data_IF_199202884362
#
_entry.id   IF_199202884362
#
_cell.length_a   1.000
_cell.length_b   1.000
_cell.length_c   1.000
_cell.angle_alpha   90.00
_cell.angle_beta   90.00
_cell.angle_gamma   90.00
#
_symmetry.space_group_name_H-M   'P 1'
#
loop_
_entity.id
_entity.type
_entity.pdbx_description
1 polymer ?
#
# COMPACT_ATOMS: atom_id res chain seq x y z
N UNK A 1 5.94 66.87 -7.60
CA UNK A 1 7.45 67.39 -6.77
C UNK A 1 7.40 67.19 -5.97
N UNK A 2 8.06 66.76 -4.85
CA UNK A 2 8.09 66.26 -3.05
C UNK A 2 9.04 67.77 -2.93
N UNK A 3 8.53 68.22 -1.56
CA UNK A 3 9.61 68.94 -0.57
C UNK A 3 10.78 68.72 -0.10
N UNK A 4 11.68 69.49 0.27
CA UNK A 4 12.95 69.44 0.60
C UNK A 4 12.56 68.21 1.89
N UNK A 5 11.50 68.73 2.86
CA UNK A 5 11.27 68.01 3.79
C UNK A 5 11.15 66.93 3.60
N UNK A 6 10.85 66.43 2.52
CA UNK A 6 10.22 64.55 2.24
C UNK A 6 11.74 64.24 1.89
N UNK A 7 12.34 64.53 0.83
CA UNK A 7 14.13 64.63 0.51
C UNK A 7 14.90 64.03 1.50
N UNK A 8 14.79 65.19 2.48
CA UNK A 8 15.93 64.95 3.23
C UNK A 8 15.13 63.94 4.05
N UNK A 9 14.55 63.30 4.71
CA UNK A 9 13.95 62.43 5.22
C UNK A 9 14.24 61.02 4.95
N UNK A 10 13.98 61.02 3.38
CA UNK A 10 14.27 59.93 2.69
C UNK A 10 15.64 59.21 2.26
N UNK A 11 16.40 60.22 2.30
CA UNK A 11 17.93 60.34 2.29
C UNK A 11 18.62 59.87 3.71
N UNK A 12 17.96 60.77 4.97
CA UNK A 12 18.35 59.90 6.16
C UNK A 12 17.96 58.58 6.19
N UNK A 13 17.29 57.97 6.10
CA UNK A 13 16.36 56.79 5.98
C UNK A 13 17.28 55.88 5.05
N UNK A 14 17.79 56.39 3.46
CA UNK A 14 18.21 55.39 3.14
C UNK A 14 20.10 55.38 3.58
N UNK A 15 20.64 56.30 3.69
CA UNK A 15 21.72 56.79 4.47
C UNK A 15 21.85 55.57 5.82
N UNK A 16 20.83 55.71 6.63
CA UNK A 16 21.07 54.73 7.88
C UNK A 16 21.08 53.06 7.53
N UNK A 17 20.15 52.96 5.97
CA UNK A 17 19.71 51.55 5.47
C UNK A 17 21.28 51.24 5.19
N UNK A 18 22.22 52.21 4.59
CA UNK A 18 23.39 51.44 3.85
C UNK A 18 24.50 51.42 5.00
N UNK A 19 24.10 52.43 6.56
CA UNK A 19 24.92 51.73 7.50
C UNK A 19 24.68 50.65 8.22
N UNK A 20 23.61 49.76 8.14
CA UNK A 20 23.39 48.60 8.65
C UNK A 20 24.48 47.39 8.44
N UNK A 21 24.57 46.67 9.74
CA UNK A 21 25.81 46.00 9.49
C UNK A 21 25.63 44.40 8.93
N UNK A 22 25.81 43.93 7.37
CA UNK A 22 25.46 42.91 6.61
C UNK A 22 26.04 41.89 7.38
N UNK A 23 27.43 41.40 7.79
CA UNK A 23 27.77 40.73 8.45
C UNK A 23 27.08 40.13 9.72
N UNK A 24 27.03 41.20 10.65
CA UNK A 24 26.04 40.65 11.81
C UNK A 24 24.17 40.25 11.15
N UNK A 25 24.14 40.76 10.61
CA UNK A 25 22.69 40.20 9.56
C UNK A 25 22.79 38.77 9.27
N UNK A 26 23.58 38.86 8.23
CA UNK A 26 23.77 37.63 7.70
C UNK A 26 24.18 36.21 8.62
N UNK A 27 25.27 36.53 9.46
CA UNK A 27 25.51 35.62 10.28
C UNK A 27 26.11 34.26 10.24
N UNK A 28 27.34 34.23 8.80
CA UNK A 28 27.57 33.38 8.20
C UNK A 28 28.24 31.82 8.95
N UNK A 29 28.99 32.42 10.28
CA UNK A 29 28.88 31.22 11.33
C UNK A 29 27.76 30.18 11.63
N UNK A 30 26.82 30.42 11.54
CA UNK A 30 25.58 29.54 11.68
C UNK A 30 25.08 28.70 11.16
N UNK A 31 25.50 28.69 9.43
CA UNK A 31 26.04 27.30 8.56
C UNK A 31 24.27 27.50 7.76
N UNK A 32 23.52 26.45 7.97
CA UNK A 32 23.04 26.34 7.64
C UNK A 32 21.32 27.46 7.85
N UNK A 33 21.32 27.56 9.50
CA UNK A 33 20.73 28.30 10.16
C UNK A 33 20.98 30.40 9.53
N UNK A 34 22.14 30.25 8.45
CA UNK A 34 22.23 31.33 8.53
C UNK A 34 20.91 32.12 7.44
N UNK A 35 20.84 33.82 7.28
CA UNK A 35 19.89 34.22 6.17
C UNK A 35 20.58 34.67 5.13
N UNK A 36 21.92 33.81 4.93
CA UNK A 36 22.61 34.01 4.00
C UNK A 36 21.77 34.18 2.36
N UNK A 37 21.60 32.87 2.11
CA UNK A 37 20.82 31.96 0.88
C UNK A 37 19.62 32.89 0.85
N UNK A 38 18.59 33.41 1.95
CA UNK A 38 17.26 33.86 1.79
C UNK A 38 16.92 34.86 1.93
N UNK A 39 18.19 36.29 2.51
CA UNK A 39 18.13 37.45 2.89
C UNK A 39 18.80 38.16 1.49
N UNK A 40 19.57 37.80 0.79
CA UNK A 40 20.66 38.11 -0.42
C UNK A 40 19.41 38.62 -1.66
N UNK A 41 18.59 38.35 -1.93
CA UNK A 41 17.72 38.48 -3.24
C UNK A 41 16.77 39.66 -2.60
N UNK A 42 16.48 39.37 -1.12
CA UNK A 42 15.46 40.56 -1.00
C UNK A 42 16.24 42.04 -0.41
N UNK A 43 17.66 41.78 -0.20
CA UNK A 43 18.80 43.08 -0.12
C UNK A 43 19.06 43.39 -1.76
N UNK A 44 18.99 42.92 -2.36
CA UNK A 44 19.08 43.44 -3.74
C UNK A 44 18.21 44.22 -4.10
N UNK A 45 17.04 43.20 -4.09
CA UNK A 45 15.35 44.01 -4.36
C UNK A 45 15.15 45.30 -3.45
N UNK A 46 15.65 45.83 -1.77
CA UNK A 46 15.89 46.80 -1.05
C UNK A 46 16.44 47.80 -1.81
N UNK A 47 17.97 47.06 -2.48
CA UNK A 47 18.66 48.35 -3.13
C UNK A 47 18.19 49.03 -4.56
N UNK A 48 17.71 48.37 -5.20
CA UNK A 48 17.23 48.77 -6.28
C UNK A 48 15.52 49.36 -6.10
N UNK A 49 15.17 49.54 -4.99
CA UNK A 49 13.94 49.86 -4.61
C UNK A 49 14.39 51.64 -3.87
N UNK A 50 15.51 51.10 -3.09
CA UNK A 50 15.95 52.81 -2.75
C UNK A 50 16.50 53.45 -3.85
N UNK A 51 17.21 53.03 -4.77
CA UNK A 51 18.27 53.68 -6.18
C UNK A 51 17.32 54.23 -6.69
N UNK A 52 15.56 54.07 -6.82
CA UNK A 52 14.51 54.30 -7.85
C UNK A 52 14.22 55.24 -6.96
N UNK A 53 13.64 54.83 -5.50
CA UNK A 53 13.18 56.17 -4.80
C UNK A 53 14.07 57.63 -4.90
N UNK A 54 15.51 57.32 -4.24
CA UNK A 54 16.64 58.37 -4.60
C UNK A 54 16.35 59.40 -6.02
N UNK A 55 16.56 58.37 -6.67
CA UNK A 55 16.91 59.49 -8.19
C UNK A 55 15.52 59.89 -8.31
N UNK A 56 14.38 59.54 -8.17
CA UNK A 56 13.19 59.85 -8.96
C UNK A 56 12.10 60.64 -7.67
N UNK A 57 12.65 60.76 -6.88
CA UNK A 57 11.41 61.50 -5.92
C UNK A 57 11.26 62.66 -6.06
N UNK A 58 12.56 63.64 -6.56
CA UNK A 58 12.33 65.10 -6.84
C UNK A 58 11.02 65.10 -7.80
N UNK A 59 10.67 64.24 -8.63
CA UNK A 59 9.76 64.58 -9.87
C UNK A 59 8.51 63.72 -9.05
N UNK A 60 8.17 63.06 -8.04
CA UNK A 60 7.23 62.68 -7.50
C UNK A 60 6.33 63.48 -6.53
N UNK A 61 5.57 63.06 -5.96
CA UNK A 61 4.72 64.01 -5.56
C UNK A 61 5.07 63.60 -3.66
N UNK A 62 4.24 64.58 -2.80
CA UNK A 62 4.92 64.16 -1.33
C UNK A 62 4.85 62.88 -1.04
N UNK A 63 3.02 62.40 -1.11
CA UNK A 63 2.50 60.84 -0.18
C UNK A 63 3.01 59.62 -1.07
N UNK A 64 3.48 59.41 -1.98
CA UNK A 64 4.32 58.49 -2.24
C UNK A 64 5.54 58.30 -2.05
N UNK A 65 6.17 60.05 -2.19
CA UNK A 65 7.70 59.92 -0.96
C UNK A 65 7.52 59.43 0.41
N UNK A 66 6.50 60.12 0.70
CA UNK A 66 6.37 59.35 2.24
C UNK A 66 5.81 58.23 2.96
N UNK A 67 5.13 57.79 1.84
CA UNK A 67 4.69 55.74 1.87
C UNK A 67 6.20 55.23 2.12
N UNK A 68 7.06 55.34 0.73
CA UNK A 68 8.21 54.69 0.69
C UNK A 68 9.11 54.60 1.67
N UNK A 69 9.24 56.05 2.07
CA UNK A 69 10.16 56.58 3.26
C UNK A 69 9.63 55.81 4.28
N UNK A 70 8.38 55.66 4.66
CA UNK A 70 7.96 55.22 6.02
C UNK A 70 8.21 53.21 5.99
N UNK A 71 8.04 53.11 4.62
CA UNK A 71 8.21 51.65 4.76
C UNK A 71 9.58 51.47 4.26
N UNK A 72 10.33 51.65 3.88
CA UNK A 72 11.94 51.86 4.42
C UNK A 72 12.29 51.77 5.69
N UNK A 73 12.12 52.51 6.45
CA UNK A 73 12.50 52.85 7.39
C UNK A 73 11.69 51.59 8.69
N UNK A 74 10.56 50.82 8.41
CA UNK A 74 9.90 49.48 8.90
C UNK A 74 10.98 48.59 7.54
N UNK A 75 11.51 48.55 7.24
CA UNK A 75 12.78 47.78 6.98
C UNK A 75 14.03 47.74 7.66
N UNK A 76 14.24 49.12 7.23
CA UNK A 76 15.61 49.17 8.62
C UNK A 76 15.36 48.55 9.89
N UNK A 77 14.19 49.48 10.42
CA UNK A 77 14.10 48.76 11.99
C UNK A 77 13.94 47.28 11.88
N UNK A 78 13.42 46.48 11.01
CA UNK A 78 13.51 44.95 11.64
C UNK A 78 14.95 44.47 10.96
N UNK A 79 15.85 45.32 10.11
CA UNK A 79 17.30 44.46 9.52
C UNK A 79 18.01 45.14 11.11
N UNK A 80 17.76 46.07 11.72
CA UNK A 80 18.70 46.53 12.91
C UNK A 80 18.30 45.74 14.03
N UNK A 81 16.83 45.22 14.13
CA UNK A 81 16.95 44.43 15.24
C UNK A 81 17.21 43.34 15.22
N UNK A 82 17.08 42.53 13.74
CA UNK A 82 17.80 41.10 13.45
C UNK A 82 19.14 40.90 13.49
N UNK A 83 19.59 42.40 13.20
CA UNK A 83 21.39 42.46 13.45
C UNK A 83 21.57 42.46 14.92
N UNK A 84 21.35 42.63 15.48
CA UNK A 84 20.66 43.03 17.52
C UNK A 84 20.93 41.46 17.96
N UNK A 85 19.80 40.78 17.69
CA UNK A 85 19.24 39.58 18.49
C UNK A 85 19.87 38.91 18.68
N UNK A 86 20.21 37.89 19.90
CA UNK A 86 21.31 37.21 20.32
C UNK A 86 21.13 36.08 19.11
N UNK A 87 22.09 35.04 19.43
CA UNK A 87 21.72 33.73 18.54
C UNK A 87 20.45 32.93 18.30
N UNK A 88 19.93 32.81 19.85
CA UNK A 88 18.63 32.11 20.14
C UNK A 88 17.45 33.01 19.39
N UNK A 89 17.31 34.35 19.78
CA UNK A 89 16.54 34.98 19.55
C UNK A 89 16.66 34.99 17.68
N UNK A 90 17.85 34.93 16.51
CA UNK A 90 18.06 35.28 15.67
C UNK A 90 17.08 34.30 15.04
N UNK A 91 17.82 33.12 15.59
CA UNK A 91 16.85 31.70 15.24
C UNK A 91 15.57 32.10 15.17
N UNK A 92 15.10 31.91 16.33
CA UNK A 92 13.34 31.79 16.46
C UNK A 92 12.87 33.16 15.60
N UNK A 93 13.32 34.17 15.92
CA UNK A 93 12.58 35.53 14.79
C UNK A 93 12.53 35.15 13.23
N UNK A 94 14.03 34.28 12.94
CA UNK A 94 14.10 33.72 10.94
C UNK A 94 12.80 34.09 10.18
N UNK A 95 11.89 33.01 10.59
CA UNK A 95 10.63 32.96 10.25
C UNK A 95 9.78 34.24 9.75
N UNK A 96 9.72 34.38 10.66
CA UNK A 96 8.71 36.04 11.04
C UNK A 96 9.53 37.39 10.30
N UNK A 97 11.20 37.48 10.37
CA UNK A 97 11.56 38.57 10.12
C UNK A 97 11.79 38.63 8.48
N UNK A 98 11.90 37.01 7.42
CA UNK A 98 11.71 36.95 6.11
C UNK A 98 10.12 37.35 5.64
N UNK A 99 8.86 37.10 6.49
CA UNK A 99 7.34 37.26 6.02
C UNK A 99 7.41 38.85 6.41
N UNK A 100 7.92 39.33 7.38
CA UNK A 100 7.81 40.78 7.33
C UNK A 100 8.19 41.54 5.69
N UNK A 101 9.17 41.35 5.96
CA UNK A 101 10.63 41.58 4.91
C UNK A 101 9.75 41.40 3.55
N UNK A 102 9.26 40.36 3.36
CA UNK A 102 8.39 40.19 2.02
C UNK A 102 7.17 41.10 1.77
N UNK A 103 6.34 41.37 3.08
CA UNK A 103 5.06 42.22 3.08
C UNK A 103 5.33 43.67 3.07
N UNK A 104 6.79 43.99 3.48
CA UNK A 104 7.14 45.68 3.22
C UNK A 104 7.37 45.85 1.91
N UNK A 105 8.21 44.84 1.05
CA UNK A 105 8.52 45.08 -0.23
C UNK A 105 7.52 44.88 -0.75
N UNK A 106 6.19 44.14 -0.68
CA UNK A 106 4.65 43.78 -1.47
C UNK A 106 3.89 44.87 -1.61
N UNK A 107 4.55 46.03 -0.38
CA UNK A 107 3.43 47.28 0.29
C UNK A 107 4.19 47.97 -0.77
N UNK A 108 5.93 48.08 -0.76
CA UNK A 108 6.50 49.34 -1.47
C UNK A 108 5.95 49.16 -3.39
N UNK A 109 5.61 47.54 -3.88
CA UNK A 109 5.47 47.87 -4.95
C UNK A 109 3.77 48.40 -4.72
N UNK A 110 3.34 48.99 -4.29
CA UNK A 110 1.71 49.45 -4.77
C UNK A 110 2.37 51.04 -5.26
N UNK A 111 2.99 51.66 -3.99
CA UNK A 111 3.92 53.42 -4.42
C UNK A 111 4.54 53.35 -5.91
N UNK A 112 5.43 51.99 -6.21
CA UNK A 112 6.66 52.26 -7.47
C UNK A 112 6.07 52.37 -8.29
N UNK A 113 4.40 52.81 -9.08
CA UNK A 113 4.29 53.10 -10.08
C UNK A 113 4.16 54.91 -10.49
N UNK A 114 4.74 55.36 -9.38
CA UNK A 114 4.54 56.68 -9.23
C UNK A 114 6.07 57.45 -9.58
N UNK A 115 7.05 56.63 -8.94
CA UNK A 115 8.35 56.53 -9.29
C UNK A 115 8.63 55.89 -10.64
N UNK A 116 8.38 54.90 -11.34
CA UNK A 116 8.48 54.16 -12.40
C UNK A 116 8.09 55.56 -13.54
N UNK A 117 6.61 55.71 -13.53
CA UNK A 117 5.96 57.00 -13.84
C UNK A 117 7.09 58.40 -14.16
N UNK A 118 7.45 58.66 -12.90
CA UNK A 118 8.61 59.81 -12.83
C UNK A 118 9.64 59.29 -14.30
N UNK A 119 10.45 58.09 -13.66
CA UNK A 119 11.39 57.52 -14.42
C UNK A 119 10.76 57.54 -16.19
N UNK A 120 10.05 56.89 -16.59
CA UNK A 120 9.81 57.03 -18.17
C UNK A 120 9.43 58.06 -18.37
N UNK A 121 8.73 59.24 -17.77
CA UNK A 121 8.99 60.87 -18.40
C UNK A 121 10.21 61.13 -18.08
N UNK A 122 11.16 60.72 -17.65
CA UNK A 122 12.03 61.59 -17.47
C UNK A 122 13.25 61.17 -18.05
N UNK A 123 13.08 60.10 -18.76
CA UNK A 123 13.73 59.99 -20.05
C UNK A 123 13.08 59.90 -21.79
N UNK A 124 12.43 60.72 -21.33
CA UNK A 124 11.41 60.89 -22.44
C UNK A 124 10.91 59.76 -23.49
N UNK A 125 10.09 58.36 -22.82
CA UNK A 125 10.22 57.75 -23.34
C UNK A 125 8.85 58.27 -23.69
N UNK A 126 7.83 59.14 -23.00
CA UNK A 126 6.29 58.95 -23.86
C UNK A 126 6.55 59.90 -25.56
N UNK A 127 7.47 60.63 -25.10
CA UNK A 127 7.55 61.41 -26.26
C UNK A 127 8.56 61.19 -27.43
N UNK A 128 9.54 60.04 -27.35
CA UNK A 128 9.85 59.48 -28.67
C UNK A 128 8.96 58.56 -29.40
N UNK A 129 8.36 59.00 -30.76
CA UNK A 129 7.91 57.55 -31.25
C UNK A 129 8.42 56.68 -31.93
N UNK A 130 9.65 56.22 -32.13
CA UNK A 130 10.57 55.28 -32.51
C UNK A 130 10.55 54.20 -31.40
N UNK A 131 10.85 54.67 -30.04
CA UNK A 131 10.53 53.78 -28.63
C UNK A 131 9.09 52.92 -28.91
N UNK A 132 7.98 53.69 -29.02
CA UNK A 132 6.62 53.21 -29.38
C UNK A 132 6.07 52.33 -30.10
N UNK A 133 6.86 52.35 -31.07
CA UNK A 133 6.81 51.38 -32.18
C UNK A 133 7.58 50.12 -32.27
N UNK A 134 8.76 50.14 -31.38
CA UNK A 134 9.90 49.04 -31.01
C UNK A 134 9.19 48.44 -30.46
N UNK A 135 8.18 48.97 -29.20
CA UNK A 135 7.90 48.36 -27.89
C UNK A 135 6.47 47.72 -28.86
N UNK A 136 5.75 47.84 -29.39
CA UNK A 136 4.79 47.03 -30.54
C UNK A 136 4.96 46.03 -30.80
N UNK A 137 6.13 46.07 -31.61
CA UNK A 137 7.04 44.82 -32.52
C UNK A 137 7.47 43.45 -31.42
N UNK A 138 8.15 44.51 -30.25
CA UNK A 138 8.71 43.23 -28.87
C UNK A 138 7.52 42.39 -28.54
N UNK A 139 6.79 43.20 -28.19
CA UNK A 139 4.71 42.83 -27.54
C UNK A 139 4.38 41.64 -28.82
N UNK A 140 4.16 41.84 -29.92
CA UNK A 140 4.13 41.01 -30.87
C UNK A 140 4.73 40.17 -30.87
N UNK A 141 5.86 40.17 -30.97
CA UNK A 141 7.02 39.07 -31.61
C UNK A 141 6.59 37.96 -30.24
N UNK A 142 6.69 38.97 -28.60
CA UNK A 142 6.88 37.64 -27.60
C UNK A 142 5.30 36.86 -27.50
N UNK A 143 4.29 38.07 -28.25
CA UNK A 143 2.84 37.22 -28.34
C UNK A 143 2.74 35.87 -29.38
N UNK A 144 3.59 35.88 -30.44
CA UNK A 144 3.92 35.32 -31.32
C UNK A 144 4.63 34.10 -30.60
N UNK A 145 5.49 34.18 -30.31
CA UNK A 145 6.59 33.37 -29.55
C UNK A 145 5.91 32.60 -28.14
N UNK A 146 5.53 32.82 -27.59
CA UNK A 146 4.37 32.16 -26.26
C UNK A 146 3.16 31.39 -26.72
N UNK A 147 2.98 31.96 -28.07
CA UNK A 147 1.52 31.28 -28.93
C UNK A 147 1.94 30.02 -29.17
N UNK A 148 3.33 29.98 -29.78
CA UNK A 148 4.22 28.81 -30.86
C UNK A 148 4.63 28.39 -29.61
N UNK A 149 4.76 28.57 -28.35
CA UNK A 149 5.41 27.81 -27.36
C UNK A 149 4.28 27.03 -26.52
N UNK A 150 3.25 27.86 -26.20
CA UNK A 150 2.21 26.87 -25.73
C UNK A 150 2.06 25.71 -27.03
N UNK A 151 1.31 25.80 -27.85
CA UNK A 151 1.41 24.60 -29.17
C UNK A 151 2.51 23.84 -28.63
N UNK A 152 3.77 23.92 -28.51
CA UNK A 152 4.82 22.59 -28.99
C UNK A 152 4.19 21.98 -27.32
N UNK A 153 4.25 22.94 -26.18
CA UNK A 153 4.03 22.20 -25.04
C UNK A 153 3.11 21.15 -24.99
N UNK A 154 1.95 21.96 -25.44
CA UNK A 154 0.00 21.03 -25.45
C UNK A 154 0.60 19.59 -26.38
N UNK A 155 1.37 19.30 -27.17
CA UNK A 155 1.90 18.44 -28.04
C UNK A 155 2.47 17.58 -27.14
N UNK A 156 3.91 17.97 -26.94
CA UNK A 156 4.59 17.19 -26.16
C UNK A 156 4.05 17.16 -25.06
N UNK A 157 3.34 17.76 -24.00
CA UNK A 157 2.45 16.96 -22.58
C UNK A 157 1.18 16.08 -22.93
N UNK A 158 0.43 16.46 -24.65
CA UNK A 158 -0.20 15.02 -24.75
C UNK A 158 0.58 13.73 -25.39
N UNK A 159 2.24 13.88 -25.49
CA UNK A 159 2.50 12.64 -25.82
C UNK A 159 2.89 11.93 -24.64
N UNK A 160 3.81 13.00 -24.18
CA UNK A 160 4.42 12.31 -22.46
C UNK A 160 2.75 11.90 -21.51
N UNK A 161 1.89 12.40 -21.40
CA UNK A 161 0.45 11.33 -20.97
C UNK A 161 0.31 10.48 -22.16
N UNK A 162 0.07 10.20 -23.23
CA UNK A 162 -0.03 8.99 -23.68
C UNK A 162 0.76 8.15 -23.27
N UNK A 163 2.36 8.58 -23.04
CA UNK A 163 3.19 7.37 -22.96
C UNK A 163 3.56 7.08 -21.55
N UNK A 164 3.17 7.97 -20.57
CA UNK A 164 3.34 7.73 -19.06
C UNK A 164 1.34 6.86 -19.11
N UNK A 165 0.63 6.75 -19.72
CA UNK A 165 -0.47 5.47 -19.86
C UNK A 165 -0.20 4.24 -20.27
N UNK A 166 0.73 4.12 -21.65
CA UNK A 166 1.40 2.97 -21.84
C UNK A 166 1.97 2.51 -20.91
N UNK A 167 2.92 3.12 -19.94
CA UNK A 167 4.03 2.77 -19.15
C UNK A 167 3.15 2.20 -17.83
N UNK A 168 2.30 2.88 -17.02
CA UNK A 168 0.70 2.25 -16.02
C UNK A 168 0.14 1.37 -16.98
N UNK A 169 -0.42 1.27 -18.01
CA UNK A 169 -0.64 -0.23 -18.26
C UNK A 169 0.08 -1.84 -18.42
N UNK A 170 1.24 -0.95 -18.51
CA UNK A 170 2.60 -2.06 -18.30
C UNK A 170 2.79 -2.34 -17.49
N UNK A 171 2.76 -1.95 -16.35
CA UNK A 171 3.08 -2.20 -14.77
C UNK A 171 2.21 -2.80 -14.10
N UNK A 172 1.15 -2.08 -14.42
CA UNK A 172 -0.37 -3.13 -14.03
C UNK A 172 -0.49 -4.23 -14.44
N UNK A 173 0.04 -4.40 -15.65
CA UNK A 173 -0.12 -6.00 -16.36
C UNK A 173 0.90 -6.78 -15.85
N UNK A 174 2.17 -6.37 -15.58
CA UNK A 174 3.08 -6.94 -14.35
C UNK A 174 3.35 -7.18 -13.45
N UNK A 175 2.50 -6.06 -12.85
CA UNK A 175 1.86 -6.56 -11.38
C UNK A 175 1.22 -7.54 -11.26
N UNK A 176 -0.32 -7.85 -11.65
CA UNK A 176 -1.05 -8.41 -11.48
C UNK A 176 -0.44 -9.81 -12.16
N UNK A 177 0.30 -10.03 -13.19
CA UNK A 177 1.20 -11.36 -13.67
C UNK A 177 2.09 -11.66 -12.65
N UNK A 178 2.65 -11.14 -11.81
CA UNK A 178 3.68 -10.99 -11.10
C UNK A 178 3.39 -11.56 -9.51
N UNK A 179 1.64 -11.29 -9.32
CA UNK A 179 1.16 -10.92 -8.08
C UNK A 179 0.31 -12.89 -8.03
N UNK A 180 -0.20 -12.91 -9.36
CA UNK A 180 -0.54 -14.17 -9.82
C UNK A 180 0.35 -15.35 -9.90
N UNK A 181 1.58 -15.17 -10.31
CA UNK A 181 2.31 -15.89 -9.77
C UNK A 181 2.45 -16.32 -8.85
N UNK A 182 2.98 -15.22 -8.00
CA UNK A 182 3.46 -15.73 -6.13
C UNK A 182 2.54 -16.64 -6.25
N UNK A 183 1.30 -15.99 -5.80
CA UNK A 183 0.06 -16.50 -5.18
C UNK A 183 0.13 -18.38 -5.75
N UNK A 184 0.08 -18.11 -6.92
CA UNK A 184 -0.01 -19.39 -7.47
C UNK A 184 1.12 -20.31 -6.83
N UNK A 185 2.68 -19.84 -6.86
CA UNK A 185 3.53 -21.24 -6.13
C UNK A 185 3.25 -21.36 -4.80
N UNK A 186 3.01 -20.08 -4.06
CA UNK A 186 2.13 -20.58 -2.22
C UNK A 186 1.69 -21.77 -2.62
N UNK A 187 0.14 -21.58 -2.97
CA UNK A 187 -0.43 -22.59 -3.61
C UNK A 187 -0.01 -24.14 -3.17
N UNK A 188 0.72 -23.79 -4.27
CA UNK A 188 1.26 -25.12 -4.85
C UNK A 188 2.34 -25.51 -3.66
N UNK A 189 2.71 -24.79 -4.05
CA UNK A 189 3.65 -25.23 -1.88
C UNK A 189 3.03 -25.63 -1.20
N UNK A 190 1.68 -25.36 -0.55
CA UNK A 190 0.74 -25.24 0.44
C UNK A 190 0.05 -26.93 0.18
N UNK A 191 -0.52 -27.08 -1.00
CA UNK A 191 -1.17 -28.49 -1.20
C UNK A 191 0.55 -29.55 -1.06
N UNK A 192 1.56 -29.20 -2.21
CA UNK A 192 3.03 -30.20 -1.38
C UNK A 192 3.24 -30.85 0.26
N UNK A 193 2.83 -29.32 0.88
CA UNK A 193 3.44 -29.47 2.11
C UNK A 193 2.56 -30.38 2.57
N UNK A 194 0.99 -29.85 2.47
CA UNK A 194 -0.18 -30.72 2.88
C UNK A 194 -0.06 -32.12 2.64
N UNK A 195 0.57 -32.54 1.30
CA UNK A 195 0.36 -34.08 0.39
C UNK A 195 1.37 -34.87 1.21
N UNK A 196 2.49 -34.21 1.74
CA UNK A 196 3.52 -34.43 2.56
C UNK A 196 3.27 -35.14 3.89
N UNK A 197 2.18 -34.67 4.66
CA UNK A 197 1.86 -34.51 6.01
C UNK A 197 0.86 -35.60 5.89
N UNK A 198 0.13 -35.60 5.18
CA UNK A 198 -1.31 -37.12 4.68
C UNK A 198 -0.26 -38.29 3.82
N UNK A 199 0.74 -38.23 3.55
CA UNK A 199 1.25 -39.57 2.73
C UNK A 199 1.64 -39.86 3.86
N UNK A 200 2.36 -39.77 5.11
CA UNK A 200 3.00 -40.14 6.43
C UNK A 200 1.73 -40.36 7.30
N UNK A 201 0.84 -39.91 7.42
CA UNK A 201 -0.61 -40.47 8.17
C UNK A 201 -1.33 -41.99 7.35
N UNK A 202 -1.19 -41.41 6.11
CA UNK A 202 -1.64 -42.68 5.57
C UNK A 202 -0.63 -43.96 6.05
N UNK A 203 0.34 -43.90 6.15
CA UNK A 203 1.38 -45.14 6.25
C UNK A 203 1.44 -45.48 7.82
N UNK A 204 1.29 -44.26 8.37
CA UNK A 204 0.85 -44.74 10.07
C UNK A 204 -0.49 -45.33 10.17
N UNK A 205 -1.42 -45.13 9.30
CA UNK A 205 -3.20 -45.57 9.72
C UNK A 205 -2.86 -47.21 9.08
N UNK A 206 -1.88 -47.25 7.71
CA UNK A 206 -1.84 -48.82 7.17
C UNK A 206 -1.53 -49.54 8.14
N UNK A 207 -0.50 -48.82 8.52
CA UNK A 207 0.55 -50.19 9.40
C UNK A 207 -0.40 -50.41 10.43
N UNK A 208 -1.58 -49.28 11.18
CA UNK A 208 -2.22 -50.00 12.21
C UNK A 208 -3.22 -50.62 12.14
N UNK A 209 -3.79 -50.66 10.73
CA UNK A 209 -4.82 -51.19 9.99
C UNK A 209 -4.35 -52.84 10.03
N UNK A 210 -2.92 -53.10 9.17
CA UNK A 210 -2.44 -54.38 9.27
C UNK A 210 -2.57 -54.83 10.76
N UNK A 211 -2.04 -54.19 11.84
CA UNK A 211 -1.32 -55.03 13.14
C UNK A 211 -2.88 -55.13 13.65
N UNK A 212 -4.24 -54.18 13.36
CA UNK A 212 -5.27 -54.59 14.50
C UNK A 212 -5.85 -55.38 13.50
N UNK A 213 -5.79 -55.70 12.17
CA UNK A 213 -6.37 -57.41 11.54
C UNK A 213 -5.46 -57.85 12.23
N UNK A 214 -4.08 -58.27 12.41
CA UNK A 214 -3.45 -59.53 12.81
C UNK A 214 -3.95 -59.83 14.51
N UNK A 215 -4.26 -58.92 14.95
CA UNK A 215 -4.88 -59.26 16.02
C UNK A 215 -5.90 -59.61 16.13
N UNK A 216 -7.04 -58.92 15.85
CA UNK A 216 -8.27 -59.64 15.64
C UNK A 216 -8.30 -61.21 15.33
N UNK A 217 -7.63 -61.64 14.24
CA UNK A 217 -7.04 -62.97 13.93
C UNK A 217 -6.40 -63.77 14.88
N UNK A 218 -5.45 -62.95 15.22
CA UNK A 218 -4.98 -63.58 16.56
C UNK A 218 -5.93 -64.18 18.21
N UNK A 219 -6.91 -63.23 17.98
CA UNK A 219 -7.50 -62.94 19.38
C UNK A 219 -8.79 -64.25 18.77
N UNK A 220 -9.26 -64.01 17.44
CA UNK A 220 -10.37 -65.65 17.06
C UNK A 220 -9.17 -66.62 16.87
N UNK A 221 -8.00 -66.99 16.53
CA UNK A 221 -7.31 -68.19 16.92
C UNK A 221 -7.14 -68.53 18.02
N UNK A 222 -6.69 -67.77 18.96
CA UNK A 222 -6.70 -68.27 20.59
C UNK A 222 -7.63 -68.75 20.79
N UNK A 223 -8.80 -68.20 20.53
CA UNK A 223 -9.94 -68.68 21.25
C UNK A 223 -10.48 -70.14 20.82
N UNK A 224 -10.20 -70.56 19.75
CA UNK A 224 -10.08 -72.12 19.26
C UNK A 224 -9.15 -72.68 20.25
N UNK A 225 -8.17 -72.10 20.81
CA UNK A 225 -7.03 -73.28 21.35
C UNK A 225 -7.22 -73.54 22.80
N UNK A 226 -8.16 -72.38 23.30
CA UNK A 226 -8.55 -72.12 24.80
C UNK A 226 -10.24 -73.24 24.90
N UNK A 227 -9.35 -74.06 25.29
CA UNK A 227 -10.06 -75.55 25.67
C UNK A 227 -11.22 -75.07 26.34
N UNK A 228 -12.82 -75.16 26.03
CA UNK A 228 -13.47 -74.99 27.18
C UNK A 228 -13.56 -76.14 28.32
N UNK A 229 -13.47 -75.79 29.23
CA UNK A 229 -13.94 -77.32 30.65
C UNK A 229 -15.38 -77.64 30.09
N UNK A 230 -15.05 -79.59 29.65
CA UNK A 230 -15.89 -79.74 28.90
C UNK A 230 -16.81 -80.56 30.52
N UNK A 231 -16.54 -80.30 31.50
CA UNK A 231 -16.92 -80.65 32.94
C UNK A 231 -18.42 -79.44 33.76
N UNK A 232 -17.69 -78.58 32.67
CA UNK A 232 -18.54 -76.89 33.66
C UNK A 232 -19.95 -77.13 33.50
N UNK A 233 -20.45 -76.44 34.48
CA UNK A 233 -21.95 -76.08 34.65
C UNK A 233 -22.61 -75.46 33.21
N UNK A 234 -23.41 -75.75 32.48
CA UNK A 234 -24.19 -75.20 31.03
C UNK A 234 -24.32 -73.09 31.44
N UNK A 235 -23.97 -72.77 32.48
CA UNK A 235 -24.30 -71.61 32.76
C UNK A 235 -22.80 -71.02 32.85
N UNK A 236 -22.25 -71.64 33.22
CA UNK A 236 -20.40 -71.34 32.75
C UNK A 236 -20.27 -71.26 31.80
N UNK A 237 -20.36 -72.03 30.75
CA UNK A 237 -20.31 -72.16 29.20
C UNK A 237 -20.96 -71.10 28.23
N UNK A 238 -21.76 -71.00 28.88
CA UNK A 238 -22.49 -69.49 28.17
C UNK A 238 -21.86 -68.45 28.43
N UNK A 239 -21.74 -67.98 29.75
CA UNK A 239 -20.89 -66.77 30.32
C UNK A 239 -19.62 -66.61 29.29
N UNK A 240 -18.50 -67.92 29.19
CA UNK A 240 -17.26 -67.94 28.80
C UNK A 240 -17.61 -67.37 26.81
N UNK A 241 -19.05 -68.10 26.39
CA UNK A 241 -19.24 -67.88 25.14
C UNK A 241 -19.53 -66.50 24.62
N UNK A 242 -20.41 -65.56 25.65
CA UNK A 242 -21.24 -64.19 25.49
C UNK A 242 -19.51 -63.32 25.55
N UNK A 243 -18.66 -63.70 26.66
CA UNK A 243 -17.74 -62.83 26.97
C UNK A 243 -16.41 -62.98 26.02
N UNK A 244 -16.50 -64.07 24.88
CA UNK A 244 -15.40 -64.01 23.76
C UNK A 244 -16.40 -63.58 22.89
N UNK A 245 -17.57 -63.44 22.21
CA UNK A 245 -18.11 -62.81 21.68
C UNK A 245 -18.08 -60.91 21.91
N UNK A 246 -17.84 -60.71 23.37
CA UNK A 246 -18.20 -59.34 23.58
C UNK A 246 -16.20 -59.18 22.84
N UNK A 247 -15.40 -59.65 23.55
CA UNK A 247 -14.09 -59.37 23.09
C UNK A 247 -13.90 -59.23 22.09
N UNK A 248 -14.73 -59.87 20.66
CA UNK A 248 -14.05 -60.24 19.19
C UNK A 248 -15.05 -59.44 18.55
N UNK A 249 -16.43 -58.91 19.09
CA UNK A 249 -16.87 -57.84 18.55
C UNK A 249 -16.03 -56.27 19.19
N UNK A 250 -15.71 -56.29 20.11
CA UNK A 250 -14.53 -54.94 20.53
C UNK A 250 -13.79 -54.84 19.68
N UNK A 251 -12.69 -55.76 19.26
CA UNK A 251 -11.82 -55.68 18.82
C UNK A 251 -11.81 -55.53 17.11
N UNK A 252 -13.01 -56.63 16.39
CA UNK A 252 -13.86 -55.96 15.43
C UNK A 252 -14.47 -54.29 15.16
N UNK A 253 -14.77 -53.98 16.24
CA UNK A 253 -14.98 -52.39 16.15
C UNK A 253 -13.90 -51.82 16.46
N UNK A 254 -13.18 -51.74 16.97
CA UNK A 254 -11.70 -51.05 16.79
C UNK A 254 -10.68 -51.32 15.05
N UNK A 255 -11.05 -52.43 15.04
CA UNK A 255 -10.17 -52.60 13.27
C UNK A 255 -10.84 -52.04 12.28
N UNK A 256 -12.35 -52.34 12.43
CA UNK A 256 -13.03 -51.31 11.19
C UNK A 256 -13.13 -49.89 11.61
N UNK A 257 -12.66 -48.82 12.56
CA UNK A 257 -12.81 -48.22 13.06
C UNK A 257 -11.21 -47.17 11.91
N UNK A 258 -10.17 -48.13 12.66
CA UNK A 258 -8.94 -48.28 12.11
C UNK A 258 -9.08 -47.96 10.21
N UNK A 259 -9.67 -49.07 9.99
CA UNK A 259 -9.70 -49.01 8.35
C UNK A 259 -10.93 -48.15 7.90
N UNK A 260 -11.96 -47.09 8.62
CA UNK A 260 -12.55 -46.19 8.08
C UNK A 260 -11.51 -44.81 8.20
N UNK A 261 -10.85 -44.59 9.02
CA UNK A 261 -9.71 -43.72 9.19
C UNK A 261 -8.74 -43.61 8.01
N UNK A 262 -8.41 -44.92 7.85
CA UNK A 262 -7.41 -44.91 6.63
C UNK A 262 -8.33 -44.54 5.28
N UNK A 263 -9.34 -45.15 5.06
CA UNK A 263 -9.89 -45.21 3.85
C UNK A 263 -9.89 -43.40 3.69
N UNK A 264 -10.35 -42.80 4.83
CA UNK A 264 -10.50 -41.33 5.15
C UNK A 264 -9.40 -39.98 4.71
N UNK A 265 -8.06 -40.91 5.08
CA UNK A 265 -7.09 -40.00 4.76
C UNK A 265 -6.29 -40.33 3.20
N UNK A 266 -6.69 -41.69 2.88
CA UNK A 266 -6.49 -41.86 1.12
C UNK A 266 -7.32 -41.07 0.61
N UNK A 267 -8.87 -41.03 0.97
CA UNK A 267 -9.45 -40.00 0.39
C UNK A 267 -9.06 -38.89 0.28
N UNK A 268 -8.70 -38.14 1.28
CA UNK A 268 -8.34 -36.53 1.76
C UNK A 268 -6.91 -36.22 0.48
N UNK A 269 -6.11 -37.47 1.03
CA UNK A 269 -4.86 -37.66 -0.13
C UNK A 269 -5.15 -37.12 -1.57
N UNK A 270 -6.13 -37.70 -1.94
CA UNK A 270 -6.72 -37.77 -3.59
C UNK A 270 -6.89 -36.33 -3.98
N UNK A 271 -7.82 -36.39 -3.06
CA UNK A 271 -8.31 -34.92 -2.67
C UNK A 271 -7.26 -33.73 -3.05
N UNK A 272 -6.36 -34.03 -2.31
CA UNK A 272 -5.11 -32.64 -2.11
C UNK A 272 -4.15 -33.04 -3.17
N UNK A 273 -4.13 -34.48 -3.72
CA UNK A 273 -3.38 -34.41 -5.23
C UNK A 273 -4.28 -33.87 -6.59
N UNK A 274 -5.46 -33.65 -6.45
CA UNK A 274 -6.44 -33.43 -7.58
C UNK A 274 -6.30 -32.02 -7.44
N UNK A 275 -6.04 -31.33 -6.16
CA UNK A 275 -5.91 -29.71 -6.27
C UNK A 275 -4.94 -29.00 -6.49
N UNK A 276 -3.42 -29.79 -6.12
CA UNK A 276 -1.75 -29.60 -6.35
C UNK A 276 -2.03 -29.57 -7.92
N UNK A 277 -2.39 -30.60 -8.52
CA UNK A 277 -2.87 -30.87 -10.35
C UNK A 277 -3.64 -29.79 -10.87
N UNK A 278 -4.55 -29.32 -10.05
CA UNK A 278 -5.47 -28.19 -10.83
C UNK A 278 -4.17 -26.91 -10.62
N UNK A 279 -3.82 -26.85 -9.54
CA UNK A 279 -3.28 -25.75 -8.95
C UNK A 279 -1.67 -25.66 -9.58
N UNK A 280 -0.98 -26.68 -9.95
CA UNK A 280 0.02 -26.66 -11.49
C UNK A 280 -0.41 -26.08 -12.49
N UNK A 281 -1.96 -26.57 -12.86
CA UNK A 281 -1.90 -25.72 -14.33
C UNK A 281 -2.82 -24.85 -14.45
N UNK A 282 -3.13 -23.86 -13.55
CA UNK A 282 -3.72 -22.61 -12.80
C UNK A 282 -2.89 -21.91 -14.46
N UNK A 283 -1.62 -22.01 -14.16
CA UNK A 283 -0.53 -20.88 -14.80
C UNK A 283 -0.39 -21.41 -16.19
N UNK A 284 -0.19 -22.09 -16.67
CA UNK A 284 -0.57 -22.97 -17.99
C UNK A 284 -1.76 -22.17 -18.53
N UNK A 285 -3.22 -22.61 -18.09
CA UNK A 285 -4.56 -22.16 -18.26
C UNK A 285 -4.98 -20.80 -18.56
N UNK A 286 -4.33 -19.97 -17.46
CA UNK A 286 -4.37 -18.38 -17.28
C UNK A 286 -3.58 -18.01 -18.61
N UNK A 287 -2.27 -18.33 -18.82
CA UNK A 287 -1.63 -17.79 -19.85
C UNK A 287 -2.15 -18.37 -21.39
N UNK A 288 -2.61 -19.42 -21.85
CA UNK A 288 -3.46 -19.72 -22.85
C UNK A 288 -4.56 -19.01 -23.63
N UNK A 289 -5.33 -17.84 -22.66
CA UNK A 289 -6.53 -17.05 -23.00
C UNK A 289 -5.66 -15.88 -23.88
N UNK A 290 -6.60 -15.63 -24.60
CA UNK A 290 -6.20 -14.63 -25.54
C UNK A 290 -6.57 -13.43 -25.06
N UNK A 291 -7.73 -13.49 -24.42
CA UNK A 291 -8.46 -12.15 -24.06
C UNK A 291 -8.48 -11.86 -22.37
N UNK A 292 -8.32 -10.76 -21.95
CA UNK A 292 -8.48 -10.43 -20.66
C UNK A 292 -9.51 -11.54 -19.74
N UNK A 293 -10.63 -10.80 -20.75
CA UNK A 293 -12.15 -11.55 -20.13
C UNK A 293 -11.91 -12.94 -19.72
N UNK A 294 -11.58 -14.02 -20.89
CA UNK A 294 -11.30 -14.94 -20.29
C UNK A 294 -10.81 -15.80 -19.70
N UNK A 295 -9.26 -14.84 -19.29
CA UNK A 295 -8.30 -15.41 -18.50
C UNK A 295 -8.80 -15.04 -16.96
N UNK A 296 -9.66 -14.06 -17.00
CA UNK A 296 -10.99 -13.99 -15.79
C UNK A 296 -11.56 -15.25 -15.16
N UNK A 297 -12.47 -15.88 -15.96
CA UNK A 297 -13.46 -16.88 -16.37
C UNK A 297 -12.14 -17.98 -16.41
N UNK A 298 -11.46 -18.42 -16.75
CA UNK A 298 -10.88 -19.83 -16.56
C UNK A 298 -10.25 -19.50 -15.07
N UNK A 299 -9.34 -18.43 -14.66
CA UNK A 299 -8.92 -17.95 -13.16
C UNK A 299 -10.24 -18.42 -12.37
N UNK A 300 -11.76 -17.74 -12.29
CA UNK A 300 -12.36 -18.21 -11.74
C UNK A 300 -13.22 -19.62 -11.51
N UNK A 301 -13.10 -20.09 -12.77
CA UNK A 301 -13.23 -21.77 -12.80
C UNK A 301 -12.39 -22.75 -12.22
N UNK A 302 -11.19 -22.35 -12.21
CA UNK A 302 -10.07 -23.30 -12.17
C UNK A 302 -10.26 -22.75 -10.50
N UNK A 303 -9.91 -21.53 -9.93
CA UNK A 303 -10.23 -21.27 -8.27
C UNK A 303 -11.64 -22.22 -7.77
N UNK A 304 -12.41 -22.15 -8.58
CA UNK A 304 -13.89 -23.13 -7.99
C UNK A 304 -13.60 -24.43 -7.49
N UNK A 305 -12.86 -25.14 -9.09
CA UNK A 305 -12.58 -26.15 -8.97
C UNK A 305 -11.32 -26.39 -7.76
N UNK A 306 -10.52 -25.67 -7.48
CA UNK A 306 -9.39 -25.90 -6.21
C UNK A 306 -10.22 -26.22 -4.83
N UNK A 307 -11.27 -25.04 -4.71
CA UNK A 307 -12.05 -24.47 -3.35
C UNK A 307 -13.18 -25.70 -3.20
N UNK A 308 -13.66 -25.93 -4.64
CA UNK A 308 -15.25 -26.85 -4.52
C UNK A 308 -14.39 -28.23 -3.78
N UNK A 309 -15.45 -28.68 -2.34
CA UNK A 309 -15.27 -29.74 -2.29
C UNK A 309 -15.88 -31.20 -2.76
N UNK A 310 -15.25 -31.79 -3.67
CA UNK A 310 -15.73 -32.72 -4.53
C UNK A 310 -15.73 -34.10 -4.02
N UNK A 311 -16.78 -34.71 -4.24
CA UNK A 311 -17.50 -35.95 -3.75
C UNK A 311 -16.10 -37.04 -4.79
N UNK A 312 -15.26 -37.76 -3.75
CA UNK A 312 -14.13 -38.30 -4.96
C UNK A 312 -14.87 -40.12 -4.87
N UNK A 313 -16.07 -40.59 -4.82
CA UNK A 313 -16.44 -41.42 -4.80
C UNK A 313 -16.48 -42.30 -3.83
N UNK A 314 -14.98 -42.50 -2.81
CA UNK A 314 -13.82 -43.10 -1.80
C UNK A 314 -15.19 -42.82 -0.51
N UNK A 315 -15.70 -41.88 -0.03
CA UNK A 315 -17.06 -41.73 0.97
C UNK A 315 -18.32 -42.33 0.36
N UNK A 316 -18.98 -43.00 0.90
CA UNK A 316 -20.45 -43.27 0.16
C UNK A 316 -20.92 -41.58 0.90
N UNK A 317 -22.28 -41.25 0.61
CA UNK A 317 -23.20 -40.74 1.06
C UNK A 317 -23.74 -40.86 2.29
N UNK A 318 -23.79 -40.11 3.49
CA UNK A 318 -24.21 -40.79 4.61
C UNK A 318 -25.85 -40.70 4.79
N UNK A 319 -26.38 -41.40 3.37
CA UNK A 319 -27.21 -42.73 3.64
C UNK A 319 -27.04 -43.63 3.84
N UNK A 320 -25.39 -44.04 4.43
CA UNK A 320 -24.82 -44.97 5.04
C UNK A 320 -24.97 -44.90 6.38
N UNK A 321 -26.40 -43.87 6.83
CA UNK A 321 -26.18 -43.50 8.05
C UNK A 321 -26.77 -45.04 9.09
N UNK A 322 -25.97 -45.64 9.74
CA UNK A 322 -26.36 -46.82 11.00
C UNK A 322 -26.51 -47.87 9.98
N UNK A 323 -25.72 -48.54 9.61
CA UNK A 323 -25.06 -49.96 8.72
C UNK A 323 -24.45 -50.08 10.28
N UNK A 324 -24.07 -49.81 11.43
CA UNK A 324 -23.37 -50.43 12.52
C UNK A 324 -24.09 -51.88 12.58
N UNK A 325 -22.78 -52.16 12.59
CA UNK A 325 -23.34 -53.66 12.76
C UNK A 325 -24.71 -53.87 13.89
N UNK A 326 -25.47 -54.35 13.16
CA UNK A 326 -26.81 -54.80 13.87
C UNK A 326 -25.91 -56.00 14.37
N UNK A 327 -25.90 -55.88 15.95
CA UNK A 327 -25.37 -56.65 17.07
C UNK A 327 -26.36 -57.63 16.98
N UNK A 328 -25.19 -58.95 17.20
CA UNK A 328 -26.16 -60.58 16.63
C UNK A 328 -26.67 -60.55 17.96
N UNK A 329 -27.07 -60.06 18.91
CA UNK A 329 -28.29 -59.44 19.91
C UNK A 329 -29.43 -59.15 19.55
N UNK A 330 -29.88 -58.44 17.85
CA UNK A 330 -31.25 -58.45 17.45
C UNK A 330 -31.22 -59.70 16.68
N UNK A 331 -30.07 -60.16 16.38
CA UNK A 331 -30.47 -61.91 15.43
C UNK A 331 -31.31 -63.30 16.78
N UNK A 332 -30.20 -62.68 17.34
CA UNK A 332 -30.44 -63.91 19.13
C UNK A 332 -31.91 -63.25 19.79
N UNK A 333 -31.97 -62.00 19.44
CA UNK A 333 -33.95 -61.44 20.39
C UNK A 333 -35.03 -61.87 19.04
N UNK A 334 -34.23 -62.02 18.11
CA UNK A 334 -35.55 -62.61 17.01
C UNK A 334 -36.07 -64.14 16.87
N UNK A 335 -34.69 -64.93 16.96
CA UNK A 335 -34.71 -66.41 17.39
C UNK A 335 -35.01 -66.67 18.79
N UNK A 336 -35.04 -66.06 19.71
CA UNK A 336 -35.75 -66.35 21.30
C UNK A 336 -37.11 -66.14 21.27
N UNK A 337 -37.02 -65.26 20.62
CA UNK A 337 -38.91 -64.75 20.33
C UNK A 337 -39.70 -66.04 19.32
N UNK A 338 -39.41 -66.17 18.53
CA UNK A 338 -39.73 -67.11 17.78
C UNK A 338 -39.46 -68.92 18.05
N UNK A 339 -38.98 -68.83 19.49
CA UNK A 339 -39.05 -70.48 20.35
C UNK A 339 -40.15 -70.36 21.36
N UNK A 340 -40.61 -69.36 21.73
CA UNK A 340 -41.79 -69.25 22.30
C UNK A 340 -43.17 -69.25 22.14
N UNK A 341 -43.58 -70.43 22.29
CA UNK A 341 -44.98 -70.94 21.91
C UNK A 341 -45.97 -69.53 22.80
N UNK A 342 -46.70 -69.62 21.48
CA UNK A 342 -47.87 -68.22 22.09
C UNK A 342 -48.71 -69.08 23.24
N UNK A 343 -49.08 -68.67 24.13
CA UNK A 343 -50.35 -69.64 25.17
C UNK A 343 -51.45 -68.63 24.49
#
# INVERSE_FOLDING_TARGET
MASQQYLDNLKKVDDALNAVDTQKLLRKSLGEESLEKELHPRLESISRLRQLAREYAPQVHNEPVNQITSILNQILNQLSSQAGADSSQYIAQRSNFLTNIDTFLEEAKKSLPHFVAAAVMGRGFLEDEGIRQEYKRTVESLRKEASDTIKTLKEEAGRAIEEAKKLAEEIETRARRTAAKISVQEAQRQFKDAQEGLSKDIKLWAVWSVIMVLAFFGVAVGFIFVKLPMEAEWHTAVYQTALRIVILSAVGAITTYVLRMLRAHIHMSHLNKHRQRVANSIEAFVMSAHTPEQRDIILANLVEAVVAFGNSGLLPHDDDTLGGQKLPTEAIGRLIGSLTPKK
#
